data_IF_819837790533
#
_entry.id   IF_819837790533
#
_cell.length_a   1.000
_cell.length_b   1.000
_cell.length_c   1.000
_cell.angle_alpha   90.00
_cell.angle_beta   90.00
_cell.angle_gamma   90.00
#
_symmetry.space_group_name_H-M   'P 1'
#
loop_
_entity.id
_entity.type
_entity.pdbx_description
1 polymer ?
#
# COMPACT_ATOMS: atom_id res chain seq x y z
N UNK A 1 5.48 70.94 25.50
CA UNK A 1 6.22 70.75 26.61
C UNK A 1 6.04 69.73 27.67
N UNK A 2 7.18 68.72 28.11
CA UNK A 2 7.14 68.13 29.59
C UNK A 2 6.18 67.48 29.75
N UNK A 3 6.10 66.10 30.15
CA UNK A 3 7.64 64.96 30.61
C UNK A 3 7.13 63.83 30.65
N UNK A 4 7.76 62.71 30.53
CA UNK A 4 8.13 61.67 30.95
C UNK A 4 7.30 61.15 31.96
N UNK A 5 7.15 59.12 31.82
CA UNK A 5 7.87 58.61 32.29
C UNK A 5 7.63 57.40 32.43
N UNK A 6 8.22 56.15 31.74
CA UNK A 6 8.15 54.70 32.76
C UNK A 6 7.33 53.74 32.47
N UNK A 7 7.66 53.12 31.56
CA UNK A 7 8.44 51.23 31.97
C UNK A 7 6.92 50.67 32.63
N UNK A 8 6.38 49.24 32.21
CA UNK A 8 6.59 48.11 33.02
C UNK A 8 5.79 46.82 31.47
N UNK A 9 6.75 45.94 31.39
CA UNK A 9 6.92 44.47 30.87
C UNK A 9 5.60 43.90 31.27
N UNK A 10 5.13 43.18 30.06
CA UNK A 10 5.02 41.56 30.22
C UNK A 10 4.81 41.29 29.10
N UNK A 11 6.20 40.76 28.43
CA UNK A 11 5.88 39.29 27.32
C UNK A 11 4.75 38.42 27.74
N UNK A 12 3.75 38.54 27.40
CA UNK A 12 2.95 37.19 26.95
C UNK A 12 3.07 36.50 25.64
N UNK A 13 4.27 35.47 25.68
CA UNK A 13 4.08 34.13 24.76
C UNK A 13 2.53 33.66 25.47
N UNK A 14 1.50 33.76 24.25
CA UNK A 14 0.46 32.42 24.38
C UNK A 14 1.29 31.45 23.24
N UNK A 15 2.25 30.32 24.00
CA UNK A 15 2.14 29.42 23.18
C UNK A 15 1.14 28.26 23.67
N UNK A 16 0.09 28.52 22.70
CA UNK A 16 -0.76 27.57 22.82
C UNK A 16 -0.50 26.22 22.22
N UNK A 17 -0.50 25.38 23.16
CA UNK A 17 0.00 24.00 22.96
C UNK A 17 -1.50 23.22 21.73
N UNK A 18 -1.13 23.42 20.44
CA UNK A 18 -1.77 22.54 19.48
C UNK A 18 -1.27 21.34 19.85
N UNK A 19 -2.09 20.70 20.54
CA UNK A 19 -2.22 18.95 20.69
C UNK A 19 -3.28 18.52 19.49
N UNK A 20 -2.21 18.29 18.38
CA UNK A 20 -2.65 17.46 17.24
C UNK A 20 -2.80 16.56 17.76
N UNK A 21 -4.02 15.74 18.28
CA UNK A 21 -4.05 14.32 17.75
C UNK A 21 -4.39 14.22 16.38
N UNK A 22 -2.69 13.77 16.28
CA UNK A 22 -2.20 12.62 15.03
C UNK A 22 -3.49 11.76 15.02
N UNK A 23 -5.20 11.72 13.97
CA UNK A 23 -6.06 10.75 13.36
C UNK A 23 -4.53 9.98 12.78
N UNK A 24 -4.27 8.63 13.80
CA UNK A 24 -3.69 7.50 12.62
C UNK A 24 -4.66 7.34 11.82
N UNK A 25 -4.81 8.07 10.41
CA UNK A 25 -5.25 7.24 8.91
C UNK A 25 -4.58 6.02 9.02
N UNK A 26 -5.36 5.34 9.08
CA UNK A 26 -5.08 3.45 8.94
C UNK A 26 -4.25 3.56 7.83
N UNK A 27 -3.24 3.87 7.79
CA UNK A 27 -2.74 3.88 5.95
C UNK A 27 -2.90 2.58 5.07
N UNK A 28 -3.90 2.76 4.56
CA UNK A 28 -4.89 2.26 3.72
C UNK A 28 -3.66 1.06 3.14
N UNK A 29 -3.66 -0.17 3.62
CA UNK A 29 -2.40 -0.92 3.22
C UNK A 29 -1.67 -1.46 2.12
N UNK A 30 -3.26 -1.09 1.39
CA UNK A 30 -3.70 -1.28 -0.23
C UNK A 30 -3.05 0.18 -1.04
N UNK A 31 -3.28 1.08 -0.49
CA UNK A 31 -2.29 2.47 -1.26
C UNK A 31 -1.06 2.16 -1.41
N UNK A 32 -0.01 1.68 -0.94
CA UNK A 32 1.52 1.75 -1.22
C UNK A 32 1.04 0.55 -2.51
N UNK A 33 0.35 -0.94 -2.02
CA UNK A 33 0.82 -2.04 -3.01
C UNK A 33 -0.20 -1.56 -4.22
N UNK A 34 -0.70 -0.86 -4.44
CA UNK A 34 -1.44 -0.48 -5.68
C UNK A 34 -0.59 0.26 -6.41
N UNK A 35 -0.31 1.09 -5.94
CA UNK A 35 1.22 1.98 -6.56
C UNK A 35 2.22 1.34 -7.41
N UNK A 36 2.79 0.25 -6.44
CA UNK A 36 3.89 -0.72 -6.81
C UNK A 36 3.53 -1.92 -8.06
N UNK A 37 1.94 -2.04 -8.03
CA UNK A 37 1.67 -2.75 -8.86
C UNK A 37 1.35 -2.15 -9.85
N UNK A 38 1.01 -0.85 -10.09
CA UNK A 38 0.49 0.17 -11.33
C UNK A 38 1.88 0.27 -11.75
N UNK A 39 2.91 0.49 -11.01
CA UNK A 39 4.20 0.96 -11.68
C UNK A 39 5.36 -0.69 -12.25
N UNK A 40 4.69 -1.31 -12.25
CA UNK A 40 5.26 -2.60 -12.11
C UNK A 40 6.35 -2.82 -11.49
N UNK A 41 6.64 -2.73 -10.19
CA UNK A 41 7.96 -2.28 -9.13
C UNK A 41 7.86 -3.80 -8.03
N UNK A 42 7.85 -5.22 -9.03
CA UNK A 42 8.37 -6.16 -8.05
C UNK A 42 8.97 -6.14 -6.99
N UNK A 43 9.96 -5.45 -7.18
CA UNK A 43 11.31 -4.90 -6.07
C UNK A 43 10.95 -4.48 -4.65
N UNK A 44 10.18 -3.27 -4.96
CA UNK A 44 9.25 -2.80 -3.56
C UNK A 44 7.79 -3.24 -3.16
N UNK A 45 7.18 -4.08 -4.38
CA UNK A 45 6.20 -4.79 -3.96
C UNK A 45 6.70 -5.77 -2.98
N UNK A 46 8.05 -6.93 -3.26
CA UNK A 46 8.05 -7.84 -2.78
C UNK A 46 8.44 -7.77 -0.89
N UNK A 47 8.38 -6.57 -0.93
CA UNK A 47 8.69 -6.30 0.55
C UNK A 47 7.14 -5.86 1.41
N UNK A 48 6.25 -6.06 0.81
CA UNK A 48 4.85 -6.41 1.43
C UNK A 48 4.59 -7.75 1.69
N UNK A 49 5.41 -8.65 0.95
CA UNK A 49 5.06 -10.23 0.81
C UNK A 49 5.46 -11.03 2.32
N UNK A 50 4.92 -11.74 2.64
CA UNK A 50 4.86 -12.84 3.56
C UNK A 50 6.50 -13.66 3.20
N UNK A 51 6.73 -14.39 4.28
CA UNK A 51 7.83 -14.92 3.42
C UNK A 51 7.77 -16.35 3.08
N UNK A 52 6.37 -16.75 2.90
CA UNK A 52 5.41 -17.56 2.21
C UNK A 52 3.86 -17.12 1.87
N UNK A 53 3.78 -17.00 0.43
CA UNK A 53 2.56 -17.11 -0.11
C UNK A 53 1.96 -17.24 -1.04
N UNK A 54 1.19 -17.65 -1.43
CA UNK A 54 0.27 -18.18 -2.80
C UNK A 54 0.68 -17.48 -3.81
N UNK A 55 0.87 -17.60 -4.85
CA UNK A 55 0.94 -16.62 -6.17
C UNK A 55 -0.04 -16.99 -7.38
N UNK A 56 -0.91 -16.90 -7.61
CA UNK A 56 -1.38 -17.33 -9.16
C UNK A 56 -1.75 -16.54 -10.25
N UNK A 57 -1.01 -17.01 -11.37
CA UNK A 57 -0.96 -15.84 -12.47
C UNK A 57 -1.52 -17.05 -13.84
N UNK A 58 -2.97 -16.38 -14.41
CA UNK A 58 -3.23 -17.26 -15.79
C UNK A 58 -3.38 -18.71 -15.23
N UNK A 59 -4.41 -18.43 -13.57
CA UNK A 59 -4.76 -20.22 -13.38
C UNK A 59 -3.42 -20.89 -13.04
N UNK A 60 -2.38 -20.85 -13.33
CA UNK A 60 -1.32 -21.09 -12.41
C UNK A 60 -1.19 -20.92 -10.81
N UNK A 61 -0.62 -21.64 -10.02
CA UNK A 61 -1.10 -21.42 -8.99
C UNK A 61 0.30 -22.22 -8.15
N UNK A 62 0.61 -22.01 -7.19
CA UNK A 62 1.90 -22.02 -6.50
C UNK A 62 2.20 -21.46 -4.97
N UNK A 63 2.58 -22.18 -4.37
CA UNK A 63 2.99 -21.85 -2.81
C UNK A 63 4.64 -21.46 -2.94
N UNK A 64 4.93 -20.55 -2.61
CA UNK A 64 5.84 -19.60 -3.20
C UNK A 64 6.58 -18.91 -1.75
N UNK A 65 8.00 -19.00 -1.66
CA UNK A 65 8.83 -18.07 -1.00
C UNK A 65 8.84 -16.35 -1.18
N UNK A 66 8.61 -15.62 -0.63
CA UNK A 66 8.89 -14.13 -1.01
C UNK A 66 9.94 -14.07 -2.25
N UNK A 67 10.95 -14.80 -2.33
CA UNK A 67 11.84 -14.58 -3.38
C UNK A 67 11.29 -14.72 -4.92
N UNK A 68 10.57 -16.29 -4.59
CA UNK A 68 10.21 -17.08 -5.99
C UNK A 68 8.98 -15.90 -6.82
N UNK A 69 8.13 -15.83 -5.28
CA UNK A 69 7.01 -14.37 -5.78
C UNK A 69 7.27 -13.38 -6.55
N UNK A 70 8.60 -12.77 -5.85
CA UNK A 70 9.15 -11.65 -6.29
C UNK A 70 9.54 -12.05 -8.21
N UNK A 71 10.34 -12.82 -8.46
CA UNK A 71 10.90 -13.52 -9.74
C UNK A 71 9.39 -13.79 -11.03
N UNK A 72 8.62 -14.50 -10.55
CA UNK A 72 7.31 -14.77 -11.15
C UNK A 72 6.61 -13.56 -11.44
N UNK A 73 6.69 -12.66 -10.38
CA UNK A 73 5.66 -11.58 -10.89
C UNK A 73 6.84 -10.73 -11.71
N UNK A 74 7.86 -10.71 -11.47
CA UNK A 74 8.68 -9.48 -12.22
C UNK A 74 8.57 -10.55 -14.14
N UNK A 75 8.53 -11.82 -14.04
CA UNK A 75 8.45 -12.33 -15.48
C UNK A 75 6.87 -12.10 -15.59
N UNK A 76 6.01 -11.90 -15.10
CA UNK A 76 4.69 -11.26 -15.66
C UNK A 76 5.18 -10.03 -15.66
N UNK A 77 5.60 -8.73 -15.36
CA UNK A 77 5.32 -7.39 -15.84
C UNK A 77 6.54 -7.05 -16.69
N UNK A 78 7.51 -7.85 -16.92
CA UNK A 78 8.29 -7.82 -18.23
C UNK A 78 7.64 -8.38 -19.46
N UNK A 79 6.78 -9.48 -19.36
CA UNK A 79 5.99 -9.84 -21.06
C UNK A 79 4.55 -8.95 -21.03
N UNK A 80 4.12 -8.27 -19.68
CA UNK A 80 2.87 -7.22 -19.94
C UNK A 80 3.52 -6.47 -19.15
N UNK A 81 3.73 -5.18 -19.40
CA UNK A 81 3.93 -4.37 -18.98
C UNK A 81 3.12 -3.47 -18.10
N UNK A 82 3.07 -3.06 -16.74
CA UNK A 82 2.00 -2.55 -16.20
C UNK A 82 2.04 -0.82 -16.56
N UNK A 83 0.78 -0.17 -16.43
CA UNK A 83 -0.09 0.97 -16.65
C UNK A 83 -0.39 1.75 -15.47
N UNK A 84 -1.59 1.07 -15.42
CA UNK A 84 -2.31 1.70 -14.01
C UNK A 84 -2.96 0.33 -13.74
N UNK A 85 -3.27 0.19 -12.16
CA UNK A 85 -3.57 -0.11 -11.43
C UNK A 85 -4.80 0.27 -10.14
N UNK A 86 -5.84 0.02 -10.40
CA UNK A 86 -7.34 0.41 -9.78
C UNK A 86 -7.92 -0.01 -9.22
N UNK A 87 -8.12 0.17 -7.70
CA UNK A 87 -8.79 -0.84 -6.62
C UNK A 87 -10.58 -0.66 -7.05
N UNK A 88 -11.03 -1.57 -7.48
CA UNK A 88 -12.55 -1.20 -6.85
C UNK A 88 -13.77 -1.59 -5.52
N UNK A 89 -12.50 -2.76 -5.16
CA UNK A 89 -13.26 -3.33 -4.00
C UNK A 89 -12.16 -3.63 -3.02
N UNK A 90 -12.67 -3.33 -2.02
CA UNK A 90 -11.86 -4.03 -0.36
C UNK A 90 -12.82 -3.86 0.45
N UNK A 91 -12.31 -5.34 1.24
CA UNK A 91 -13.01 -6.05 2.44
C UNK A 91 -12.46 -6.06 3.61
N UNK A 92 -12.98 -5.74 5.05
CA UNK A 92 -11.80 -6.27 6.19
C UNK A 92 -12.37 -7.17 6.85
N UNK A 93 -11.68 -7.99 7.66
CA UNK A 93 -11.93 -8.64 8.17
C UNK A 93 -10.82 -10.01 10.04
N UNK A 94 -11.34 -9.23 10.95
CA UNK A 94 -10.40 -9.54 11.90
C UNK A 94 -8.68 -8.75 11.40
N UNK A 95 -8.31 -9.73 11.72
CA UNK A 95 -6.32 -9.29 11.54
C UNK A 95 -6.49 -9.71 9.51
N UNK A 96 -6.99 -9.72 8.92
CA UNK A 96 -7.26 -10.12 7.40
C UNK A 96 -7.93 -8.73 6.99
N UNK A 97 -7.50 -8.58 5.73
CA UNK A 97 -8.08 -7.51 4.06
C UNK A 97 -7.78 -7.99 2.76
N UNK A 98 -8.81 -7.83 2.38
CA UNK A 98 -8.53 -8.12 1.13
C UNK A 98 -9.25 -6.69 -0.21
N UNK A 99 -8.73 -6.71 -1.44
CA UNK A 99 -8.49 -5.76 -2.26
C UNK A 99 -8.58 -6.76 -3.60
N UNK A 100 -9.91 -6.17 -4.21
CA UNK A 100 -10.13 -6.57 -5.81
C UNK A 100 -9.72 -5.41 -7.16
N UNK A 101 -9.32 -5.56 -7.90
CA UNK A 101 -8.42 -4.37 -9.01
C UNK A 101 -8.41 -4.54 -10.26
N UNK A 102 -8.29 -4.03 -10.97
CA UNK A 102 -8.03 -4.36 -12.44
C UNK A 102 -6.55 -3.33 -12.46
N UNK A 103 -5.60 -4.42 -13.31
CA UNK A 103 -4.33 -3.94 -13.60
C UNK A 103 -4.23 -3.33 -15.38
N UNK A 104 -4.35 -2.52 -15.61
CA UNK A 104 -4.01 -2.64 -17.37
C UNK A 104 -2.39 -3.17 -17.57
N UNK A 105 -1.92 -3.53 -18.26
CA UNK A 105 -0.52 -3.99 -18.52
C UNK A 105 -0.47 -4.57 -20.04
N UNK A 106 0.44 -4.60 -20.74
CA UNK A 106 0.75 -5.27 -22.03
C UNK A 106 -0.38 -5.08 -22.91
N UNK A 107 -1.22 -4.18 -23.17
CA UNK A 107 -2.54 -3.69 -23.77
C UNK A 107 -3.59 -4.69 -23.46
N UNK A 108 -3.48 -5.41 -22.03
CA UNK A 108 -4.79 -6.58 -21.54
C UNK A 108 -4.94 -5.87 -19.99
N UNK A 109 -6.33 -6.33 -20.13
CA UNK A 109 -6.94 -6.23 -18.51
C UNK A 109 -6.66 -7.51 -17.68
N UNK A 110 -5.85 -7.34 -16.41
CA UNK A 110 -6.09 -8.14 -15.17
C UNK A 110 -6.91 -7.72 -14.16
N UNK A 111 -7.87 -8.88 -13.75
CA UNK A 111 -8.11 -8.87 -12.46
C UNK A 111 -7.40 -9.23 -11.34
N UNK A 112 -6.85 -8.45 -10.25
CA UNK A 112 -6.78 -8.73 -9.58
C UNK A 112 -6.92 -9.09 -7.55
N UNK A 113 -6.31 -9.95 -7.33
CA UNK A 113 -7.36 -10.34 -5.67
C UNK A 113 -5.63 -10.41 -5.03
N UNK A 114 -6.13 -9.68 -3.82
CA UNK A 114 -4.66 -9.41 -2.72
C UNK A 114 -4.94 -9.56 -1.66
N UNK A 115 -4.67 -10.84 -0.77
CA UNK A 115 -5.17 -10.55 0.53
C UNK A 115 -3.91 -10.25 1.32
N UNK A 116 -4.18 -9.63 2.56
CA UNK A 116 -3.19 -8.82 3.64
C UNK A 116 -3.40 -9.67 4.41
N UNK A 117 -3.17 -10.14 5.62
CA UNK A 117 -2.49 -10.65 6.66
C UNK A 117 -2.02 -9.78 8.30
N UNK A 118 -2.51 -9.05 9.05
CA UNK A 118 -1.64 -8.66 10.17
C UNK A 118 -0.71 -9.63 10.81
N UNK A 119 0.87 -9.39 10.55
CA UNK A 119 1.90 -10.29 10.82
C UNK A 119 2.68 -9.34 11.86
N UNK A 120 1.81 -9.41 13.40
CA UNK A 120 2.80 -8.62 14.09
C UNK A 120 2.82 -7.27 13.93
N UNK A 121 1.72 -6.62 14.01
CA UNK A 121 1.29 -4.85 13.16
C UNK A 121 1.71 -4.68 12.40
N UNK A 122 2.15 -5.54 11.48
CA UNK A 122 2.64 -5.42 9.97
C UNK A 122 1.50 -6.11 8.94
N UNK A 123 0.80 -5.37 7.90
CA UNK A 123 0.27 -6.78 6.83
C UNK A 123 1.15 -6.70 6.05
N UNK A 124 1.06 -8.12 5.44
CA UNK A 124 1.87 -8.88 4.76
C UNK A 124 0.78 -9.54 3.61
N UNK A 125 1.39 -9.72 2.65
CA UNK A 125 0.53 -10.14 1.32
C UNK A 125 0.64 -11.84 1.56
N UNK A 126 -0.46 -12.68 1.87
CA UNK A 126 -0.09 -13.94 2.12
C UNK A 126 -1.09 -14.58 0.47
N UNK A 127 -2.05 -13.99 0.39
CA UNK A 127 -2.07 -14.32 -1.23
C UNK A 127 -2.27 -13.10 -2.07
N UNK A 128 -1.97 -13.46 -3.89
CA UNK A 128 -1.74 -12.47 -4.50
C UNK A 128 -2.28 -13.30 -6.20
N UNK A 129 -3.73 -12.94 -6.63
CA UNK A 129 -3.57 -14.00 -8.05
C UNK A 129 -4.09 -12.63 -8.89
N UNK A 130 -3.18 -13.03 -10.03
CA UNK A 130 -3.83 -12.38 -11.42
C UNK A 130 -4.29 -13.26 -12.78
N UNK A 131 -5.48 -12.75 -13.10
CA UNK A 131 -6.47 -13.36 -14.19
C UNK A 131 -6.48 -12.90 -15.22
N UNK A 132 -6.41 -13.00 -16.51
CA UNK A 132 -6.56 -12.33 -17.38
C UNK A 132 -8.49 -12.54 -17.62
N UNK A 133 -8.68 -11.32 -17.65
CA UNK A 133 -10.06 -10.68 -17.74
C UNK A 133 -10.48 -11.49 -19.23
N UNK A 134 -11.72 -11.81 -19.57
CA UNK A 134 -11.78 -12.68 -21.16
C UNK A 134 -13.36 -11.50 -21.31
#
# INVERSE_FOLDING_TARGET
>A
MKVFAKIFTSLTVMLSLFSGTAVADSYDVFVPIAKYLGNGDAERLSAWFDDNLEITIMSTTNDSSKNQAKQILKAFFDNHTPRSFEIRHTASRSNSKYALGFLNAGGEVFEVTIFVSDCGGRYKIQQLKIDRIR
#
